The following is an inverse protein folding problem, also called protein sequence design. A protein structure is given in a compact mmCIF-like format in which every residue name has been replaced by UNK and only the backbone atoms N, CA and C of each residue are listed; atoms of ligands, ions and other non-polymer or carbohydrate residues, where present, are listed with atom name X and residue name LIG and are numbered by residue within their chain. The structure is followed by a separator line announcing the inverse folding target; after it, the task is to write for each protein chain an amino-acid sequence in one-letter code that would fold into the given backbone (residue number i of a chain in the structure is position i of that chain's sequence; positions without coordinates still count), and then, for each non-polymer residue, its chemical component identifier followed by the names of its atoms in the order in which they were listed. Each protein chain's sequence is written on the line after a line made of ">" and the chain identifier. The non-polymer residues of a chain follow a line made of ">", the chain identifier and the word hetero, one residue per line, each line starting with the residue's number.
data_IF_020630455901
#
_entry.id   IF_020630455901
#
_cell.length_a   1.000
_cell.length_b   1.000
_cell.length_c   1.000
_cell.angle_alpha   90.00
_cell.angle_beta   90.00
_cell.angle_gamma   90.00
#
_symmetry.space_group_name_H-M   'P 1'
#
loop_
_entity.id
_entity.type
_entity.pdbx_description
1 polymer ?
#
# COMPACT_ATOMS: atom_id res chain seq x y z
N UNK A 1 -37.37 45.88 -43.92
CA UNK A 1 -37.87 45.52 -42.72
C UNK A 1 -37.37 44.48 -41.66
N UNK A 2 -36.64 43.69 -42.44
CA UNK A 2 -36.84 42.07 -42.12
C UNK A 2 -35.23 42.20 -40.96
N UNK A 3 -33.96 43.21 -41.21
CA UNK A 3 -33.07 42.96 -40.91
C UNK A 3 -32.93 42.57 -39.82
N UNK A 4 -33.15 43.18 -38.35
CA UNK A 4 -33.07 44.16 -37.12
C UNK A 4 -33.32 42.40 -36.33
N UNK A 5 -34.70 41.84 -36.49
CA UNK A 5 -34.82 40.91 -36.05
C UNK A 5 -33.91 39.28 -36.30
N UNK A 6 -33.49 39.10 -37.22
CA UNK A 6 -32.54 38.05 -37.92
C UNK A 6 -31.25 38.51 -37.23
N UNK A 7 -30.30 39.77 -37.10
CA UNK A 7 -29.14 39.96 -36.29
C UNK A 7 -29.75 39.68 -34.34
N UNK A 8 -30.98 39.98 -34.53
CA UNK A 8 -31.43 40.09 -33.19
C UNK A 8 -31.29 38.37 -32.16
N UNK A 9 -31.78 37.52 -33.16
CA UNK A 9 -31.97 36.34 -33.27
C UNK A 9 -30.47 35.64 -33.26
N UNK A 10 -29.82 36.15 -33.99
CA UNK A 10 -28.09 35.20 -34.26
C UNK A 10 -27.76 36.27 -33.02
N UNK A 11 -27.49 37.21 -32.44
CA UNK A 11 -26.82 37.24 -30.94
C UNK A 11 -27.46 36.62 -30.04
N UNK A 12 -28.56 36.29 -30.45
CA UNK A 12 -28.36 35.49 -28.50
C UNK A 12 -28.36 33.85 -28.95
N UNK A 13 -28.78 33.81 -29.93
CA UNK A 13 -28.02 32.38 -30.45
C UNK A 13 -26.91 31.98 -30.64
N UNK A 14 -25.74 32.54 -30.77
CA UNK A 14 -24.67 32.26 -30.72
C UNK A 14 -23.63 32.07 -29.33
N UNK A 15 -24.28 33.06 -28.84
CA UNK A 15 -23.82 33.23 -26.92
C UNK A 15 -24.75 32.23 -26.08
N UNK A 16 -26.10 31.65 -26.53
CA UNK A 16 -26.79 30.68 -26.15
C UNK A 16 -26.45 29.07 -26.33
N UNK A 17 -25.78 28.91 -27.94
CA UNK A 17 -25.29 27.56 -28.30
C UNK A 17 -23.80 27.62 -27.63
N UNK A 18 -22.81 28.69 -27.29
CA UNK A 18 -21.78 28.60 -26.67
C UNK A 18 -21.25 28.45 -25.39
N UNK A 19 -22.60 28.75 -24.47
CA UNK A 19 -23.09 28.32 -23.04
C UNK A 19 -23.64 26.74 -22.96
N UNK A 20 -24.46 26.44 -23.63
CA UNK A 20 -25.09 24.94 -23.99
C UNK A 20 -23.15 23.99 -23.91
N UNK A 21 -22.46 24.17 -25.09
CA UNK A 21 -21.34 23.61 -25.74
C UNK A 21 -20.51 23.49 -24.26
N UNK A 22 -20.37 24.52 -23.77
CA UNK A 22 -19.23 24.99 -22.23
C UNK A 22 -20.14 23.96 -22.13
N UNK A 23 -21.51 23.78 -20.86
CA UNK A 23 -22.10 22.98 -20.04
C UNK A 23 -21.86 21.46 -20.29
N UNK A 24 -22.30 21.29 -21.54
CA UNK A 24 -22.22 19.81 -21.78
C UNK A 24 -20.64 19.18 -21.90
N UNK A 25 -19.31 19.81 -22.24
CA UNK A 25 -18.12 19.75 -21.90
C UNK A 25 -17.70 19.52 -20.57
N UNK A 26 -18.36 20.49 -20.36
CA UNK A 26 -17.73 20.28 -18.37
C UNK A 26 -18.54 19.20 -18.00
N UNK A 27 -19.60 18.84 -18.48
CA UNK A 27 -20.07 18.17 -17.78
C UNK A 27 -19.59 16.65 -18.31
N UNK A 28 -19.73 16.52 -19.36
CA UNK A 28 -18.82 15.58 -19.88
C UNK A 28 -17.16 15.43 -18.94
N UNK A 29 -16.54 16.27 -19.37
CA UNK A 29 -15.09 15.80 -18.40
C UNK A 29 -15.36 15.62 -16.70
N UNK A 30 -16.43 16.25 -16.02
CA UNK A 30 -17.18 15.84 -14.43
C UNK A 30 -17.12 14.48 -14.59
N UNK A 31 -17.92 13.70 -15.84
CA UNK A 31 -18.46 12.55 -15.58
C UNK A 31 -17.13 11.78 -15.86
N UNK A 32 -16.36 12.02 -16.93
CA UNK A 32 -15.15 10.95 -17.26
C UNK A 32 -14.36 11.38 -15.86
N UNK A 33 -13.67 12.96 -15.24
CA UNK A 33 -13.13 12.34 -13.95
C UNK A 33 -13.79 11.71 -12.88
N UNK A 34 -15.21 11.56 -12.90
CA UNK A 34 -15.63 10.76 -11.51
C UNK A 34 -15.56 9.08 -11.93
N UNK A 35 -15.31 8.33 -13.27
CA UNK A 35 -15.52 7.86 -13.32
C UNK A 35 -13.64 7.64 -13.48
N UNK A 36 -12.67 7.96 -13.64
CA UNK A 36 -11.48 7.88 -13.47
C UNK A 36 -11.05 7.59 -12.10
N UNK A 37 -11.53 8.53 -11.07
CA UNK A 37 -11.81 8.24 -9.89
C UNK A 37 -11.96 6.96 -9.67
N UNK A 38 -13.42 6.84 -9.32
CA UNK A 38 -13.80 5.20 -8.94
C UNK A 38 -13.15 4.34 -9.16
N UNK A 39 -12.54 4.02 -10.75
CA UNK A 39 -11.36 3.36 -11.14
C UNK A 39 -9.90 3.08 -10.36
N UNK A 40 -9.42 4.34 -10.08
CA UNK A 40 -8.64 4.38 -9.12
C UNK A 40 -8.62 3.78 -7.94
N UNK A 41 -9.92 4.35 -6.65
CA UNK A 41 -9.84 3.43 -5.69
C UNK A 41 -10.24 2.08 -5.78
N UNK A 42 -10.51 1.48 -7.11
CA UNK A 42 -10.74 0.33 -6.81
C UNK A 42 -9.69 -0.81 -7.14
N UNK A 43 -8.69 0.03 -8.17
CA UNK A 43 -7.49 -0.02 -8.12
C UNK A 43 -6.83 -0.44 -6.52
N UNK A 44 -7.03 0.51 -5.96
CA UNK A 44 -6.01 0.62 -4.71
C UNK A 44 -6.31 0.07 -3.90
N UNK A 45 -7.71 -0.56 -3.62
CA UNK A 45 -8.54 -1.37 -2.81
C UNK A 45 -8.04 -2.91 -3.07
N UNK A 46 -7.51 -3.02 -4.11
CA UNK A 46 -6.88 -4.13 -4.66
C UNK A 46 -5.58 -4.36 -4.48
N UNK A 47 -4.65 -3.50 -4.92
CA UNK A 47 -3.07 -3.44 -4.60
C UNK A 47 -3.00 -3.24 -2.92
N UNK A 48 -3.55 -2.86 -2.30
CA UNK A 48 -3.29 -2.82 -0.83
C UNK A 48 -3.84 -4.45 -0.38
N UNK A 49 -4.72 -4.90 -0.90
CA UNK A 49 -4.58 -6.09 -0.25
C UNK A 49 -3.55 -6.89 -0.87
N UNK A 50 -3.65 -7.01 -2.18
CA UNK A 50 -2.47 -7.59 -2.61
C UNK A 50 -1.01 -7.80 -1.84
N UNK A 51 -0.52 -5.95 -1.49
CA UNK A 51 0.45 -5.59 -0.53
C UNK A 51 0.58 -6.75 0.77
N UNK A 52 -0.79 -6.79 1.28
CA UNK A 52 -0.70 -7.70 2.21
C UNK A 52 -0.60 -8.60 2.18
N UNK A 53 -0.90 -9.69 0.96
CA UNK A 53 -0.48 -11.05 1.03
C UNK A 53 0.92 -10.99 0.28
N UNK A 54 1.75 -10.25 -0.29
CA UNK A 54 2.96 -10.82 -0.55
C UNK A 54 4.11 -10.08 1.12
N UNK A 55 3.35 -9.07 1.31
CA UNK A 55 4.34 -9.36 2.62
C UNK A 55 3.93 -10.51 3.63
N UNK A 56 2.66 -11.06 3.87
CA UNK A 56 2.58 -12.30 4.03
C UNK A 56 2.97 -13.48 3.94
N UNK A 57 3.40 -13.77 2.80
CA UNK A 57 3.75 -14.38 1.93
C UNK A 57 5.56 -14.43 2.47
N UNK A 58 6.29 -13.10 2.38
CA UNK A 58 7.26 -12.97 2.68
C UNK A 58 7.77 -13.81 4.15
N UNK A 59 7.09 -13.41 5.08
CA UNK A 59 7.06 -13.70 6.37
C UNK A 59 7.08 -15.04 7.07
N UNK A 60 6.03 -15.64 5.63
CA UNK A 60 5.68 -17.18 5.57
C UNK A 60 7.01 -18.26 5.41
N UNK A 61 7.41 -18.08 3.86
CA UNK A 61 8.48 -18.25 3.48
C UNK A 61 9.99 -18.53 3.94
N UNK A 62 9.73 -17.06 4.58
CA UNK A 62 11.43 -16.55 5.45
C UNK A 62 11.13 -18.00 6.72
N UNK A 63 10.20 -17.80 7.16
CA UNK A 63 9.96 -19.00 9.05
C UNK A 63 9.83 -20.42 8.23
N UNK A 64 9.34 -20.75 6.74
CA UNK A 64 9.20 -22.18 6.29
C UNK A 64 11.30 -22.42 5.91
N UNK A 65 11.89 -21.56 5.17
CA UNK A 65 12.63 -21.75 5.14
C UNK A 65 14.11 -21.84 6.23
N UNK A 66 13.74 -21.28 7.36
CA UNK A 66 14.34 -21.03 8.51
C UNK A 66 13.61 -22.45 9.34
N UNK A 67 12.84 -23.38 8.74
CA UNK A 67 12.62 -24.47 9.29
C UNK A 67 10.69 -24.62 9.83
N UNK A 68 10.53 -23.48 9.94
CA UNK A 68 9.36 -23.83 10.06
C UNK A 68 7.89 -24.78 9.13
N UNK A 69 8.06 -25.60 8.67
CA UNK A 69 7.55 -26.57 8.03
C UNK A 69 5.94 -26.45 7.63
N UNK A 70 5.23 -26.36 9.04
CA UNK A 70 4.09 -26.44 9.55
C UNK A 70 3.68 -25.45 8.55
N UNK A 71 4.17 -24.17 8.17
CA UNK A 71 3.77 -23.12 7.11
C UNK A 71 3.42 -23.18 6.07
N UNK A 72 3.72 -24.18 5.31
CA UNK A 72 3.81 -24.76 3.82
C UNK A 72 2.12 -24.70 3.70
N UNK A 73 1.29 -25.10 4.02
CA UNK A 73 -0.13 -25.14 3.61
C UNK A 73 -0.62 -23.84 3.79
N UNK A 74 -0.15 -22.90 4.62
CA UNK A 74 0.03 -21.38 4.86
C UNK A 74 -0.17 -20.81 3.80
N UNK A 75 1.22 -20.89 3.27
CA UNK A 75 1.91 -20.30 2.21
C UNK A 75 1.13 -20.72 0.63
N UNK A 76 0.84 -21.82 0.44
CA UNK A 76 0.27 -22.38 -0.84
C UNK A 76 -1.39 -22.27 -0.69
N UNK A 77 -2.09 -21.63 0.65
CA UNK A 77 -3.17 -20.72 0.67
C UNK A 77 -3.15 -19.33 0.00
N UNK A 78 -2.04 -18.60 0.62
CA UNK A 78 -1.78 -17.32 0.49
C UNK A 78 -1.24 -17.02 -1.09
N UNK A 79 -1.05 -18.26 -1.76
CA UNK A 79 -0.32 -17.97 -3.04
C UNK A 79 -1.58 -18.02 -4.09
N UNK A 80 -2.64 -19.08 -3.75
CA UNK A 80 -4.35 -18.75 -4.42
C UNK A 80 -4.31 -17.39 -4.27
N UNK A 81 -4.69 -16.77 -3.03
CA UNK A 81 -5.36 -15.49 -3.03
C UNK A 81 -4.42 -14.60 -3.49
N UNK A 82 -3.42 -14.26 -3.57
CA UNK A 82 -2.65 -13.54 -4.48
C UNK A 82 -2.47 -14.01 -6.27
N UNK A 83 -2.67 -15.13 -6.54
CA UNK A 83 -3.66 -15.69 -7.85
C UNK A 83 -4.52 -14.56 -7.84
N UNK A 84 -6.02 -14.93 -7.39
CA UNK A 84 -7.00 -14.36 -7.31
C UNK A 84 -6.65 -13.03 -7.62
N UNK A 85 -5.79 -12.48 -6.23
CA UNK A 85 -6.03 -10.48 -6.47
C UNK A 85 -5.42 -10.33 -7.71
N UNK A 86 -4.55 -11.10 -8.10
CA UNK A 86 -3.70 -10.51 -9.72
C UNK A 86 -4.60 -10.61 -10.49
N UNK A 87 -5.73 -11.51 -11.14
CA UNK A 87 -6.66 -11.76 -11.83
C UNK A 87 -7.63 -11.00 -11.73
N UNK A 88 -7.94 -10.23 -10.91
CA UNK A 88 -8.80 -9.14 -10.26
C UNK A 88 -8.00 -7.90 -10.92
N UNK A 89 -7.05 -7.84 -10.03
CA UNK A 89 -6.27 -6.51 -10.89
C UNK A 89 -6.39 -6.56 -12.43
N UNK A 90 -5.86 -7.45 -13.11
CA UNK A 90 -5.79 -7.59 -14.30
C UNK A 90 -6.93 -7.45 -15.30
N UNK A 91 -8.31 -7.78 -15.16
CA UNK A 91 -9.50 -7.86 -15.35
C UNK A 91 -10.05 -6.07 -14.98
N UNK A 92 -9.99 -5.62 -14.03
CA UNK A 92 -10.26 -3.96 -13.56
C UNK A 92 -10.07 -3.30 -14.25
N UNK A 93 -9.20 -2.37 -15.21
CA UNK A 93 -9.45 -2.04 -16.82
C UNK A 93 -8.10 -2.22 -17.52
N UNK A 94 -8.39 -1.56 -18.69
CA UNK A 94 -7.57 -1.42 -20.30
C UNK A 94 -6.21 -0.56 -19.51
N UNK A 95 -6.33 0.32 -18.33
CA UNK A 95 -5.18 0.92 -17.62
C UNK A 95 -4.09 0.09 -17.47
N UNK A 96 -4.39 -0.94 -16.38
CA UNK A 96 -3.71 -1.65 -15.34
C UNK A 96 -2.90 -3.01 -16.60
N UNK A 97 -4.23 -3.55 -17.65
CA UNK A 97 -3.46 -4.50 -18.31
C UNK A 97 -2.47 -4.12 -19.41
N UNK A 98 -2.76 -2.62 -19.72
CA UNK A 98 -1.29 -2.01 -20.90
C UNK A 98 -0.42 -1.69 -19.80
N UNK A 99 -0.10 -1.55 -18.50
CA UNK A 99 0.96 -0.95 -17.63
C UNK A 99 2.21 -1.81 -17.36
N UNK A 100 3.05 -1.63 -17.76
CA UNK A 100 4.40 -1.93 -17.83
C UNK A 100 5.11 -2.61 -16.27
N UNK A 101 4.80 -1.50 -15.46
CA UNK A 101 4.98 -2.01 -14.17
C UNK A 101 4.22 -2.99 -13.48
N UNK A 102 3.12 -3.18 -13.37
CA UNK A 102 2.02 -4.03 -13.89
C UNK A 102 2.84 -5.46 -14.16
N UNK A 103 2.38 -5.75 -15.67
CA UNK A 103 3.47 -6.40 -16.16
C UNK A 103 4.96 -7.23 -15.81
N UNK A 104 5.59 -5.99 -15.29
CA UNK A 104 6.89 -6.44 -14.63
C UNK A 104 6.85 -7.31 -13.01
N UNK A 105 5.76 -6.55 -12.09
CA UNK A 105 5.18 -7.15 -10.96
C UNK A 105 4.86 -8.56 -10.95
N UNK A 106 4.16 -9.03 -12.29
CA UNK A 106 3.50 -10.20 -12.54
C UNK A 106 4.38 -11.37 -12.84
N UNK A 107 5.25 -10.70 -13.43
CA UNK A 107 6.19 -11.51 -14.28
C UNK A 107 7.59 -11.36 -12.62
N UNK A 108 7.97 -10.64 -12.09
CA UNK A 108 8.83 -10.99 -10.80
C UNK A 108 7.67 -11.36 -9.90
N UNK A 109 7.03 -11.94 -9.60
CA UNK A 109 5.79 -12.41 -8.73
C UNK A 109 6.12 -14.36 -8.91
N UNK A 110 5.93 -14.27 -10.53
CA UNK A 110 5.95 -15.36 -10.66
C UNK A 110 7.00 -16.52 -10.80
N UNK A 111 8.06 -15.48 -10.28
CA UNK A 111 9.85 -16.32 -10.16
C UNK A 111 9.85 -16.49 -8.72
N UNK A 112 9.08 -15.61 -7.98
CA UNK A 112 9.48 -14.91 -6.31
C UNK A 112 8.67 -16.27 -5.49
N UNK A 113 7.14 -16.34 -6.13
CA UNK A 113 6.63 -17.69 -5.52
C UNK A 113 6.99 -18.72 -5.23
N UNK A 114 8.39 -19.33 -6.48
CA UNK A 114 8.23 -20.86 -5.88
C UNK A 114 10.37 -20.31 -5.70
N UNK A 115 10.73 -19.71 -5.26
CA UNK A 115 11.61 -18.87 -5.47
C UNK A 115 12.21 -19.51 -3.71
N UNK A 116 11.20 -19.32 -2.69
CA UNK A 116 11.89 -19.90 -1.35
C UNK A 116 11.90 -21.64 -1.37
N UNK A 117 11.78 -22.64 -1.99
CA UNK A 117 11.82 -23.53 -2.18
C UNK A 117 13.82 -24.13 -2.35
N UNK A 118 14.59 -22.91 -2.99
CA UNK A 118 15.73 -23.19 -3.38
C UNK A 118 16.17 -22.65 -1.90
N UNK A 119 15.71 -22.44 -0.70
CA UNK A 119 16.32 -22.20 0.58
C UNK A 119 16.80 -21.12 1.43
N UNK A 120 17.43 -20.35 0.37
CA UNK A 120 17.70 -18.85 0.48
C UNK A 120 17.16 -17.77 1.13
N UNK A 121 16.96 -17.83 2.86
CA UNK A 121 16.21 -16.61 3.39
C UNK A 121 16.53 -15.15 3.01
N UNK A 122 17.96 -14.68 3.12
CA UNK A 122 17.94 -13.50 2.52
C UNK A 122 18.29 -13.12 1.08
N UNK A 123 18.29 -14.03 0.31
CA UNK A 123 17.81 -13.82 -1.08
C UNK A 123 16.28 -13.50 -1.18
N UNK A 124 15.25 -14.50 -0.67
CA UNK A 124 14.03 -14.23 -0.86
C UNK A 124 13.96 -13.08 0.03
N UNK A 125 13.59 -13.05 1.11
CA UNK A 125 13.56 -11.88 1.71
C UNK A 125 13.77 -10.07 0.91
N UNK A 126 15.01 -10.22 0.24
CA UNK A 126 15.48 -9.14 -0.43
C UNK A 126 14.39 -8.95 -1.83
N UNK A 127 14.24 -10.02 -2.56
CA UNK A 127 13.30 -10.16 -3.53
C UNK A 127 12.25 -9.83 -3.44
N UNK A 128 11.69 -10.24 -2.07
CA UNK A 128 10.57 -9.87 -1.58
C UNK A 128 10.18 -8.65 -1.49
N UNK A 129 10.76 -7.77 -0.42
CA UNK A 129 11.06 -6.28 -0.66
C UNK A 129 11.40 -5.51 -1.71
N UNK A 130 11.63 -6.18 -2.71
CA UNK A 130 11.63 -5.42 -3.87
C UNK A 130 10.67 -5.03 -4.87
N UNK A 131 9.64 -6.53 -5.08
CA UNK A 131 8.72 -6.62 -5.23
C UNK A 131 7.16 -5.65 -4.25
N UNK A 132 7.86 -5.49 -2.89
CA UNK A 132 6.72 -4.82 -2.45
C UNK A 132 6.90 -3.32 -2.85
N UNK A 133 8.45 -2.66 -3.11
CA UNK A 133 8.91 -1.48 -3.19
C UNK A 133 8.01 -1.26 -4.91
N UNK A 134 8.38 -2.12 -5.35
CA UNK A 134 7.42 -2.18 -6.74
C UNK A 134 6.18 -1.82 -7.30
N UNK A 135 5.38 -2.55 -5.84
CA UNK A 135 4.12 -2.64 -5.95
C UNK A 135 3.65 -0.55 -5.02
N UNK A 136 4.46 -0.77 -3.94
CA UNK A 136 3.90 0.80 -3.60
C UNK A 136 4.47 1.69 -4.90
N UNK A 137 4.99 1.74 -5.06
CA UNK A 137 5.12 2.33 -6.78
C UNK A 137 4.49 2.76 -7.72
N UNK A 138 4.03 1.47 -7.74
CA UNK A 138 2.63 1.08 -8.72
C UNK A 138 1.17 1.70 -8.20
N UNK A 139 1.09 1.64 -6.59
CA UNK A 139 0.01 2.39 -6.15
C UNK A 139 -0.03 4.33 -6.39
N UNK A 140 1.19 4.54 -6.18
CA UNK A 140 1.57 6.14 -5.99
C UNK A 140 1.09 6.16 -7.70
N UNK A 141 1.51 5.61 -8.69
CA UNK A 141 1.20 5.62 -10.37
C UNK A 141 -0.39 5.98 -10.11
N UNK A 142 -1.14 4.96 -9.73
CA UNK A 142 -2.26 5.05 -9.94
C UNK A 142 -2.82 5.63 -9.28
N UNK A 143 -2.48 6.41 -7.57
CA UNK A 143 -2.62 7.53 -7.52
C UNK A 143 -3.00 9.22 -8.31
N UNK A 144 -2.21 9.35 -9.24
CA UNK A 144 -1.31 10.11 -9.82
C UNK A 144 -2.21 10.00 -10.93
N UNK A 145 -2.17 9.08 -11.74
CA UNK A 145 -2.85 9.10 -12.98
C UNK A 145 -4.50 8.89 -12.83
N UNK A 146 -5.22 8.16 -11.71
CA UNK A 146 -6.72 8.56 -11.51
C UNK A 146 -7.02 9.81 -10.37
N UNK A 147 -6.16 11.02 -9.99
CA UNK A 147 -6.63 12.08 -9.71
C UNK A 147 -6.90 12.40 -7.93
N UNK A 148 -6.54 10.93 -7.70
CA UNK A 148 -6.46 10.69 -5.67
C UNK A 148 -5.38 11.81 -4.91
N UNK A 149 -4.67 11.80 -5.61
CA UNK A 149 -3.59 13.03 -4.85
C UNK A 149 -4.30 14.63 -4.73
N UNK A 150 -5.71 15.02 -5.28
CA UNK A 150 -6.30 16.29 -5.33
C UNK A 150 -7.23 16.53 -4.34
N UNK A 151 -7.33 15.19 -3.39
CA UNK A 151 -8.78 15.02 -2.55
C UNK A 151 -8.43 15.45 -1.42
N UNK A 152 -7.07 15.45 -0.93
CA UNK A 152 -6.92 16.21 0.72
C UNK A 152 -7.86 17.23 1.07
N UNK A 153 -8.89 16.72 1.54
CA UNK A 153 -9.81 17.72 1.95
C UNK A 153 -9.51 18.67 3.31
N UNK A 154 -8.55 18.17 4.38
CA UNK A 154 -7.98 18.29 5.30
C UNK A 154 -6.72 18.56 5.80
N UNK A 155 -6.02 19.29 5.87
CA UNK A 155 -4.54 19.11 5.96
C UNK A 155 -3.93 18.05 7.26
N UNK A 156 -4.80 17.67 8.11
CA UNK A 156 -4.70 17.67 9.43
C UNK A 156 -4.54 15.85 9.10
N UNK A 157 -4.67 15.06 7.85
CA UNK A 157 -4.86 13.78 8.10
C UNK A 157 -2.90 13.35 7.19
N UNK A 158 -2.55 12.47 8.03
CA UNK A 158 -1.26 11.76 7.10
C UNK A 158 -1.69 11.05 5.62
N UNK A 159 -1.08 11.89 4.83
CA UNK A 159 -1.19 11.43 3.49
C UNK A 159 -1.73 9.71 3.68
N UNK A 160 -2.71 9.27 3.14
CA UNK A 160 -2.95 7.60 2.74
C UNK A 160 -2.06 6.67 1.82
N UNK A 161 -1.01 7.70 1.20
CA UNK A 161 -0.12 6.97 0.45
C UNK A 161 1.23 6.86 1.16
N UNK A 162 1.43 7.35 2.30
CA UNK A 162 2.56 7.02 3.07
C UNK A 162 1.87 5.90 4.06
N UNK A 163 0.83 5.65 4.09
CA UNK A 163 0.32 4.75 5.51
C UNK A 163 0.94 3.68 5.12
N UNK A 164 0.96 3.04 3.55
CA UNK A 164 1.32 1.52 3.04
C UNK A 164 2.87 1.53 3.09
N UNK A 165 3.44 2.70 3.19
CA UNK A 165 5.09 2.60 3.15
C UNK A 165 5.32 2.64 4.85
N UNK A 166 4.58 3.00 5.48
CA UNK A 166 5.37 2.89 7.25
C UNK A 166 4.56 1.75 7.48
N UNK A 167 3.19 1.20 6.92
CA UNK A 167 3.09 -0.67 6.94
C UNK A 167 4.06 -1.35 6.41
N UNK A 168 4.75 -1.15 5.68
CA UNK A 168 6.38 -2.05 4.97
C UNK A 168 6.85 -1.86 6.02
N UNK A 169 7.73 -0.59 6.09
CA UNK A 169 8.63 -0.47 7.38
C UNK A 169 8.82 -1.30 8.29
N UNK A 170 6.92 -1.39 9.19
CA UNK A 170 7.36 -1.96 10.90
C UNK A 170 6.82 -3.57 9.96
N UNK A 171 6.60 -3.52 8.82
CA UNK A 171 6.37 -5.10 8.21
C UNK A 171 8.02 -6.24 7.71
N UNK A 172 8.84 -4.94 7.70
CA UNK A 172 10.47 -5.34 7.33
C UNK A 172 10.90 -5.77 9.56
N UNK A 173 10.39 -4.90 10.06
CA UNK A 173 11.31 -4.40 11.10
C UNK A 173 10.89 -5.79 12.05
N UNK A 174 9.33 -6.12 12.18
CA UNK A 174 8.76 -7.37 12.43
C UNK A 174 9.48 -8.31 11.78
N UNK A 175 9.60 -9.04 10.97
CA UNK A 175 10.40 -10.28 10.16
C UNK A 175 11.72 -10.36 10.44
N UNK A 176 12.55 -9.13 10.33
CA UNK A 176 13.81 -9.33 10.95
C UNK A 176 13.94 -9.40 12.68
N UNK A 177 13.30 -8.74 13.85
CA UNK A 177 13.20 -8.50 14.62
C UNK A 177 12.72 -10.02 15.52
N UNK A 178 11.85 -10.68 14.33
CA UNK A 178 11.52 -12.14 15.13
C UNK A 178 12.48 -12.66 14.82
N UNK A 179 13.24 -12.86 13.77
CA UNK A 179 14.23 -13.90 13.58
C UNK A 179 15.57 -13.29 14.80
N UNK A 180 15.98 -11.91 14.86
CA UNK A 180 16.97 -11.94 16.18
C UNK A 180 16.25 -12.37 17.22
N UNK A 181 14.82 -12.21 18.02
CA UNK A 181 14.29 -12.75 18.74
C UNK A 181 14.14 -13.97 18.95
N UNK A 182 14.15 -14.88 18.24
CA UNK A 182 13.90 -16.29 17.91
C UNK A 182 15.41 -16.87 17.92
N UNK A 183 16.56 -16.19 17.39
CA UNK A 183 18.04 -16.38 17.51
C UNK A 183 18.62 -16.27 18.63
N UNK A 184 17.74 -15.55 19.76
CA UNK A 184 18.68 -14.78 20.59
C UNK A 184 19.71 -14.31 20.55
N UNK A 185 20.12 -13.76 19.37
CA UNK A 185 21.39 -13.05 18.87
C UNK A 185 20.68 -11.72 18.14
N UNK A 186 21.33 -10.78 17.92
CA UNK A 186 21.75 -9.51 17.29
C UNK A 186 22.58 -9.32 16.21
N UNK A 187 22.90 -9.55 15.53
CA UNK A 187 24.31 -9.19 14.57
C UNK A 187 24.55 -7.83 14.13
N UNK A 188 25.55 -7.14 14.49
CA UNK A 188 25.71 -5.65 13.81
C UNK A 188 24.96 -4.93 12.78
N UNK A 189 24.76 -5.96 11.81
CA UNK A 189 24.62 -5.95 10.48
C UNK A 189 22.75 -5.29 10.55
N UNK A 190 22.21 -6.62 11.35
CA UNK A 190 20.39 -6.31 11.69
C UNK A 190 20.25 -5.53 12.95
N UNK A 191 21.30 -5.52 13.37
CA UNK A 191 21.46 -4.08 14.47
C UNK A 191 20.96 -2.57 13.48
N UNK A 192 22.03 -2.37 12.77
CA UNK A 192 22.05 -1.43 11.86
C UNK A 192 20.53 -1.18 11.05
N UNK A 193 20.47 -2.53 10.54
CA UNK A 193 18.88 -2.33 9.76
C UNK A 193 17.30 -2.02 10.52
N UNK A 194 17.73 -2.72 11.68
CA UNK A 194 16.62 -2.43 12.47
C UNK A 194 16.40 -0.75 13.27
N UNK A 195 17.70 -0.31 13.42
CA UNK A 195 17.50 0.97 13.68
C UNK A 195 17.20 1.95 12.58
N UNK A 196 17.28 1.87 11.16
CA UNK A 196 17.33 2.58 10.28
C UNK A 196 15.74 2.24 9.97
N UNK A 197 15.20 1.10 10.26
CA UNK A 197 13.97 0.83 9.84
C UNK A 197 12.82 1.99 11.16
N UNK A 198 13.13 1.47 12.32
CA UNK A 198 13.15 1.96 13.90
C UNK A 198 13.23 3.85 13.63
N UNK A 199 13.95 4.34 13.12
CA UNK A 199 14.12 5.77 12.82
C UNK A 199 13.02 6.07 11.71
N UNK A 200 12.83 4.93 10.55
CA UNK A 200 11.87 5.45 9.73
C UNK A 200 10.54 5.05 10.15
N UNK A 201 9.93 3.96 10.70
CA UNK A 201 8.75 4.11 11.56
C UNK A 201 8.57 5.90 12.68
N UNK A 202 9.66 5.72 13.30
CA UNK A 202 9.64 7.31 14.31
C UNK A 202 9.25 8.35 13.64
N UNK A 203 9.75 8.66 12.28
CA UNK A 203 10.09 9.91 11.97
C UNK A 203 8.40 9.80 11.29
N UNK A 204 7.77 8.81 10.86
CA UNK A 204 6.08 8.53 10.35
C UNK A 204 5.08 8.89 11.16
N UNK A 205 5.66 8.58 12.69
CA UNK A 205 4.08 8.80 13.26
C UNK A 205 3.92 9.87 13.88
N UNK A 206 3.33 11.26 13.65
CA UNK A 206 2.77 12.42 14.30
C UNK A 206 1.79 12.72 15.41
N UNK A 207 1.66 13.79 15.73
CA UNK A 207 0.30 13.48 16.31
C UNK A 207 -1.16 13.92 15.88
N UNK A 208 -1.51 13.87 14.52
CA UNK A 208 -2.65 13.51 14.13
C UNK A 208 -2.64 12.17 13.93
N UNK A 209 -2.03 11.12 14.91
CA UNK A 209 -2.27 9.62 14.47
C UNK A 209 -3.25 9.70 16.12
N UNK A 210 -4.24 8.18 16.00
CA UNK A 210 -4.96 8.25 16.86
C UNK A 210 -4.09 7.78 18.30
N UNK A 211 -4.06 8.22 19.26
CA UNK A 211 -3.48 7.98 20.49
C UNK A 211 -3.86 6.54 21.00
N UNK A 212 -4.02 5.60 20.59
CA UNK A 212 -3.86 4.31 20.75
C UNK A 212 -2.63 3.71 19.88
N UNK A 213 -2.79 3.87 18.49
CA UNK A 213 -2.18 3.83 17.51
C UNK A 213 -0.40 4.31 17.72
N UNK A 214 -0.62 5.46 18.37
CA UNK A 214 0.78 6.15 18.56
C UNK A 214 1.20 5.83 19.84
N UNK A 215 0.80 5.34 20.81
CA UNK A 215 1.10 4.56 21.77
C UNK A 215 1.94 3.02 21.65
N UNK A 216 1.38 2.34 20.91
CA UNK A 216 1.25 0.89 20.62
C UNK A 216 2.76 1.10 19.66
N UNK A 217 3.06 1.60 18.40
CA UNK A 217 3.44 2.87 18.00
C UNK A 217 4.92 2.60 18.92
N UNK A 218 4.68 3.74 19.44
CA UNK A 218 5.87 4.03 20.32
C UNK A 218 6.37 2.94 21.78
N UNK A 219 5.52 1.62 21.76
CA UNK A 219 6.01 0.32 22.46
C UNK A 219 6.56 -0.07 21.65
N UNK A 220 6.62 -0.54 20.44
CA UNK A 220 7.01 -1.02 19.50
C UNK A 220 8.27 -0.56 18.86
N UNK A 221 8.63 0.57 19.23
CA UNK A 221 10.29 1.78 18.83
C UNK A 221 10.59 1.22 19.66
N UNK A 222 10.38 1.12 20.78
CA UNK A 222 11.05 1.35 22.53
C UNK A 222 11.43 -0.15 22.36
N UNK A 223 10.44 -1.11 22.33
CA UNK A 223 10.81 -2.36 21.97
C UNK A 223 11.75 -2.93 21.26
N UNK A 224 12.14 -2.42 20.08
CA UNK A 224 12.99 -3.05 19.06
C UNK A 224 14.57 -2.00 19.61
N UNK A 225 14.58 -1.18 20.37
CA UNK A 225 15.71 -0.50 21.24
C UNK A 225 16.23 -0.89 22.38
N UNK A 226 15.17 -1.47 23.45
CA UNK A 226 15.37 -1.81 24.61
C UNK A 226 15.89 -3.31 24.55
N UNK A 227 14.87 -3.91 23.79
CA UNK A 227 14.42 -5.74 24.10
C UNK A 227 15.22 -6.56 22.81
N UNK A 228 15.23 -6.06 21.28
CA UNK A 228 15.48 -6.63 20.29
C UNK A 228 17.42 -6.28 19.94
N UNK A 229 17.31 -5.25 19.78
CA UNK A 229 18.83 -4.55 19.40
C UNK A 229 20.19 -4.37 20.63
N UNK A 230 20.13 -5.24 21.56
CA UNK A 230 20.93 -5.50 22.50
C UNK A 230 21.21 -6.68 22.36
N UNK A 231 22.25 -7.14 22.76
CA UNK A 231 23.90 -8.31 23.00
C UNK A 231 23.07 -9.51 22.66
N UNK A 232 21.84 -9.47 24.18
CA UNK A 232 21.06 -11.04 24.15
C UNK A 232 19.46 -10.35 24.21
N UNK A 233 18.83 -10.14 23.19
CA UNK A 233 17.33 -9.90 23.15
C UNK A 233 16.56 -10.68 24.13
N UNK A 234 15.90 -10.23 24.91
CA UNK A 234 15.34 -10.49 26.20
C UNK A 234 13.25 -10.94 25.60
N UNK A 235 13.18 -10.33 24.61
CA UNK A 235 11.88 -10.50 23.99
C UNK A 235 11.85 -11.30 23.51
N UNK A 236 10.17 -12.24 23.73
CA UNK A 236 10.00 -13.89 23.04
C UNK A 236 9.83 -13.32 21.18
N UNK A 237 10.04 -13.93 20.81
CA UNK A 237 9.83 -13.85 19.21
C UNK A 237 8.69 -14.27 18.72
N UNK A 238 7.57 -14.92 19.12
CA UNK A 238 5.98 -14.52 18.91
C UNK A 238 5.23 -13.26 19.63
N UNK A 239 5.69 -12.69 20.75
CA UNK A 239 5.55 -11.47 21.27
C UNK A 239 5.81 -10.36 20.47
N UNK A 240 6.54 -9.76 20.09
CA UNK A 240 7.21 -9.53 19.16
C UNK A 240 6.37 -9.36 17.97
N UNK A 241 6.64 -10.22 17.15
CA UNK A 241 5.38 -10.30 16.23
C UNK A 241 4.23 -9.96 16.22
N UNK A 242 3.68 -10.24 17.72
CA UNK A 242 2.16 -9.83 17.86
C UNK A 242 1.92 -8.27 18.00
N UNK A 243 2.89 -7.64 18.55
CA UNK A 243 3.46 -6.18 18.90
C UNK A 243 3.18 -5.94 17.56
N UNK A 244 4.14 -6.29 16.48
CA UNK A 244 4.50 -5.67 15.43
C UNK A 244 3.36 -5.74 14.52
N UNK A 245 2.68 -6.79 14.30
CA UNK A 245 1.19 -7.16 13.59
C UNK A 245 0.33 -6.18 14.00
N UNK A 246 0.29 -5.85 15.33
CA UNK A 246 -1.04 -4.86 15.65
C UNK A 246 -1.10 -3.94 15.12
N UNK A 247 0.65 -3.38 14.94
CA UNK A 247 1.01 -2.20 14.78
C UNK A 247 0.74 -1.68 12.80
N UNK A 248 0.82 -2.72 12.36
CA UNK A 248 0.44 -2.97 11.05
C UNK A 248 -1.24 -2.57 11.23
N UNK A 249 -1.83 -3.84 11.39
CA UNK A 249 -2.91 -3.38 11.96
C UNK A 249 -3.63 -2.09 11.89
N UNK A 250 -3.25 -1.37 12.91
CA UNK A 250 -3.38 -0.09 13.14
C UNK A 250 -3.29 1.01 11.65
N UNK A 251 -2.07 0.88 11.26
CA UNK A 251 -1.97 1.69 10.08
C UNK A 251 -2.30 1.18 8.61
N UNK A 252 -3.11 -0.05 8.60
CA UNK A 252 -3.88 -0.61 7.67
C UNK A 252 -5.26 -0.34 7.82
N UNK A 253 -5.61 -0.08 8.71
CA UNK A 253 -7.34 0.56 9.00
C UNK A 253 -7.33 1.86 9.21
N UNK A 254 -6.21 2.36 9.14
CA UNK A 254 -6.52 4.07 9.57
C UNK A 254 -6.48 4.02 7.78
N UNK A 255 -5.69 3.55 6.81
CA UNK A 255 -5.75 3.81 5.64
C UNK A 255 -7.43 2.98 5.00
N UNK A 256 -7.57 2.01 5.46
CA UNK A 256 -8.60 1.90 4.77
C UNK A 256 -9.50 2.86 4.79
N UNK A 257 -9.93 3.21 6.27
CA UNK A 257 -10.87 4.60 6.72
C UNK A 257 -10.80 5.77 5.84
N UNK A 258 -8.91 6.20 5.17
CA UNK A 258 -9.22 7.33 4.64
C UNK A 258 -9.66 7.09 2.57
N UNK A 259 -9.33 5.94 2.69
CA UNK A 259 -10.03 5.49 1.43
C UNK A 259 -11.33 5.27 0.85
N UNK A 260 -11.70 5.01 1.72
CA UNK A 260 -13.53 4.96 2.29
C UNK A 260 -14.03 6.00 2.26
N UNK A 261 -13.50 7.12 2.86
CA UNK A 261 -13.81 8.71 3.02
C UNK A 261 -13.73 9.53 1.87
N UNK A 262 -12.69 9.17 1.27
CA UNK A 262 -12.14 9.47 -0.18
C UNK A 262 -13.42 9.09 -1.45
N UNK A 263 -14.08 7.76 -1.00
CA UNK A 263 -15.03 7.34 -2.05
C UNK A 263 -15.94 7.95 -1.26
N UNK A 264 -16.86 8.35 -0.60
CA UNK A 264 -17.77 8.96 0.45
C UNK A 264 -18.07 10.21 -0.59
N UNK A 265 -16.65 11.26 -0.23
CA UNK A 265 -16.64 12.34 -0.53
C UNK A 265 -17.22 12.78 -1.92
N UNK A 266 -16.86 12.11 -2.77
CA UNK A 266 -16.96 12.03 -4.46
C UNK A 266 -18.15 10.89 -5.15
N UNK A 267 -19.03 9.86 -3.99
CA UNK A 267 -19.71 9.77 -4.54
C UNK A 267 -21.14 10.20 -4.51
#
# INVERSE_FOLDING_TARGET
>A
METPLLLTIVLLAVPAGFLLFLMVSLQHRRNQASKLFVQGIAYIKLLRGLLTYIQQHRGLTTGFINGNAAAKQDIESLEQNIKRTMSDVDSSGEWMRSNVKWSSLVDHWSRLSVLYMQGDADKNFKQHNILIANLLYLIDDVADVHHLTKVTGDAMDTDWRYLLSIAEYIGQARALGTGVAAKGQCSSVLRIQLNHLRNKIASSVDATWPEQSRSEIHHLLHCIETQLVVDRPSIQAADYFKLATRCIEHVLNQFDRQIERLEYDRG
#
